data_IF_498859876533
#
_entry.id   IF_498859876533
#
_cell.length_a   1.000
_cell.length_b   1.000
_cell.length_c   1.000
_cell.angle_alpha   90.00
_cell.angle_beta   90.00
_cell.angle_gamma   90.00
#
_symmetry.space_group_name_H-M   'P 1'
#
loop_
_entity.id
_entity.type
_entity.pdbx_description
1 polymer ?
#
# COMPACT_ATOMS: atom_id res chain seq x y z
N UNK A 1 -25.06 2.41 35.23
CA UNK A 1 -24.01 2.61 34.21
C UNK A 1 -23.00 3.90 34.60
N UNK A 2 -23.81 5.25 35.11
CA UNK A 2 -23.04 6.49 35.35
C UNK A 2 -22.18 6.13 36.85
N UNK A 3 -23.40 5.69 37.63
CA UNK A 3 -23.15 5.62 39.15
C UNK A 3 -21.58 4.58 39.42
N UNK A 4 -21.74 3.57 38.90
CA UNK A 4 -20.53 2.38 39.00
C UNK A 4 -19.34 3.15 38.70
N UNK A 5 -19.09 3.86 37.63
CA UNK A 5 -18.21 4.33 37.20
C UNK A 5 -17.62 5.29 37.94
N UNK A 6 -18.15 5.99 38.56
CA UNK A 6 -17.94 7.00 39.91
C UNK A 6 -17.92 6.70 40.95
N UNK A 7 -18.02 5.47 41.37
CA UNK A 7 -17.69 4.95 42.69
C UNK A 7 -16.51 3.88 42.40
N UNK A 8 -16.40 3.36 41.38
CA UNK A 8 -14.97 2.73 40.78
C UNK A 8 -13.82 4.03 40.88
N UNK A 9 -13.69 4.75 40.35
CA UNK A 9 -13.05 6.13 40.02
C UNK A 9 -12.38 6.32 41.90
N UNK A 10 -13.67 6.60 42.55
CA UNK A 10 -13.74 7.19 43.70
C UNK A 10 -12.85 5.91 44.75
N UNK A 11 -12.90 4.81 44.45
CA UNK A 11 -12.22 4.07 45.17
C UNK A 11 -10.71 3.76 44.54
N UNK A 12 -10.23 4.26 43.49
CA UNK A 12 -8.88 4.27 42.72
C UNK A 12 -8.13 5.21 43.55
N UNK A 13 -9.10 6.52 43.81
CA UNK A 13 -8.47 7.52 44.10
C UNK A 13 -8.00 7.71 46.11
N UNK A 14 -9.13 6.65 46.03
CA UNK A 14 -8.80 6.21 47.63
C UNK A 14 -7.40 4.83 48.18
N UNK A 15 -7.40 4.07 47.26
CA UNK A 15 -6.00 3.37 47.17
C UNK A 15 -5.30 4.56 46.58
N UNK A 16 -5.04 5.08 46.24
CA UNK A 16 -3.51 6.00 45.45
C UNK A 16 -3.16 7.01 46.59
N UNK A 17 -4.26 7.46 46.99
CA UNK A 17 -3.86 7.87 48.89
C UNK A 17 -3.78 7.27 49.60
N UNK A 18 -3.80 6.10 49.76
CA UNK A 18 -3.44 5.51 50.80
C UNK A 18 -1.92 4.55 50.30
N UNK A 19 -1.27 4.58 49.38
CA UNK A 19 -0.61 4.28 48.79
C UNK A 19 0.49 5.40 49.31
N UNK A 20 0.37 6.81 48.76
CA UNK A 20 0.90 8.04 48.74
C UNK A 20 1.35 8.08 50.79
N UNK A 21 0.34 8.05 51.22
CA UNK A 21 0.75 8.21 52.95
C UNK A 21 1.97 7.22 53.33
N UNK A 22 1.28 5.92 52.89
CA UNK A 22 2.21 4.68 53.40
C UNK A 22 3.73 4.80 52.56
N UNK A 23 3.95 5.52 51.40
CA UNK A 23 5.44 6.17 50.95
C UNK A 23 6.20 6.69 51.83
N UNK A 24 5.04 8.00 52.53
CA UNK A 24 5.18 8.97 52.66
C UNK A 24 6.00 9.15 54.43
N UNK A 25 4.89 7.73 55.06
CA UNK A 25 5.58 7.39 56.66
C UNK A 25 6.68 6.32 56.44
N UNK A 26 6.79 5.29 55.47
CA UNK A 26 8.16 4.42 55.37
C UNK A 26 9.31 5.89 54.82
N UNK A 27 9.24 6.65 54.22
CA UNK A 27 9.93 7.55 54.01
C UNK A 27 10.43 8.81 55.12
N UNK A 28 9.48 8.71 56.08
CA UNK A 28 9.71 9.66 57.15
C UNK A 28 10.36 8.91 58.14
N UNK A 29 9.77 7.34 58.61
CA UNK A 29 10.61 6.42 59.41
C UNK A 29 12.16 6.08 59.29
N UNK A 30 12.36 5.84 57.91
CA UNK A 30 13.83 5.71 57.32
C UNK A 30 14.45 7.23 57.51
N UNK A 31 14.06 8.09 57.64
CA UNK A 31 14.50 9.81 57.80
C UNK A 31 14.86 9.84 59.49
N UNK A 32 14.33 9.05 60.03
CA UNK A 32 14.43 9.54 61.47
C UNK A 32 15.33 8.58 62.31
N UNK A 33 15.77 6.93 61.22
CA UNK A 33 16.27 6.21 61.98
C UNK A 33 17.82 6.55 62.00
N UNK A 34 18.32 7.14 62.04
CA UNK A 34 19.65 7.83 61.44
C UNK A 34 20.94 8.89 62.27
N UNK A 35 20.03 9.39 63.37
CA UNK A 35 20.45 10.32 64.25
C UNK A 35 21.49 9.46 65.25
N UNK A 36 21.23 8.36 66.00
CA UNK A 36 22.08 7.81 66.71
C UNK A 36 22.66 6.04 66.43
N UNK A 37 23.02 6.42 64.79
CA UNK A 37 23.69 5.02 64.42
C UNK A 37 25.13 5.27 63.97
N UNK A 38 25.96 4.60 63.86
CA UNK A 38 27.31 4.70 63.71
C UNK A 38 27.41 5.28 62.30
N UNK A 39 28.79 5.97 62.22
CA UNK A 39 28.97 7.00 61.31
C UNK A 39 29.39 5.94 59.78
N UNK A 40 29.36 4.83 59.93
CA UNK A 40 30.07 3.95 59.03
C UNK A 40 28.61 2.74 58.53
N UNK A 41 27.45 3.33 59.44
CA UNK A 41 26.33 2.36 58.97
C UNK A 41 25.36 2.79 58.72
N UNK A 42 25.18 4.53 58.85
CA UNK A 42 24.46 5.63 57.95
C UNK A 42 24.94 6.17 56.67
N UNK A 43 26.25 5.88 56.42
CA UNK A 43 27.28 5.96 55.36
C UNK A 43 26.60 4.70 54.42
N UNK A 44 26.54 3.43 54.55
CA UNK A 44 26.35 2.27 53.83
C UNK A 44 24.95 2.49 53.81
N UNK A 45 24.01 2.66 54.36
CA UNK A 45 22.60 3.03 54.26
C UNK A 45 22.22 3.80 52.82
N UNK A 46 22.84 5.08 53.21
CA UNK A 46 22.91 5.98 51.91
C UNK A 46 23.64 5.78 51.03
N UNK A 47 24.38 4.53 50.71
CA UNK A 47 25.11 3.85 49.58
C UNK A 47 23.82 3.16 49.21
N UNK A 48 23.26 2.23 50.03
CA UNK A 48 21.75 1.26 49.74
C UNK A 48 20.73 2.14 49.16
N UNK A 49 20.45 3.12 49.13
CA UNK A 49 19.47 4.46 49.15
C UNK A 49 19.31 4.61 47.80
N UNK A 50 21.04 5.43 47.41
CA UNK A 50 21.77 5.87 45.97
C UNK A 50 21.34 4.54 45.34
N UNK A 51 22.21 3.71 45.37
CA UNK A 51 21.92 2.03 44.35
C UNK A 51 20.43 1.93 44.18
N UNK A 52 19.74 1.75 44.98
CA UNK A 52 17.99 1.85 44.79
C UNK A 52 17.33 2.82 44.03
N UNK A 53 18.18 3.84 44.00
CA UNK A 53 17.19 4.99 43.45
C UNK A 53 18.03 4.82 42.02
N UNK A 54 19.08 4.49 41.76
CA UNK A 54 19.76 4.58 40.68
C UNK A 54 19.27 3.10 39.91
N UNK A 55 19.13 2.11 40.41
CA UNK A 55 18.23 0.79 39.71
C UNK A 55 16.57 1.24 39.45
N UNK A 56 15.61 1.81 39.97
CA UNK A 56 14.76 2.25 39.47
C UNK A 56 14.76 3.66 38.54
N UNK A 57 15.82 4.07 38.66
CA UNK A 57 16.23 5.35 37.21
C UNK A 57 15.93 4.55 36.22
N UNK A 58 17.39 3.62 36.03
CA UNK A 58 17.84 2.80 35.18
C UNK A 58 16.50 1.95 34.70
N UNK A 59 15.47 1.35 35.24
CA UNK A 59 14.52 0.38 34.54
C UNK A 59 13.44 1.41 34.11
N UNK A 60 13.51 2.67 34.45
CA UNK A 60 12.26 3.62 33.96
C UNK A 60 13.22 3.77 32.57
N UNK A 61 13.80 4.27 32.64
CA UNK A 61 14.77 4.60 31.00
C UNK A 61 14.72 3.47 30.15
N UNK A 62 14.88 2.28 30.38
CA UNK A 62 14.74 0.68 29.54
C UNK A 62 13.45 0.56 29.37
N UNK A 63 12.35 0.95 29.91
CA UNK A 63 10.88 1.05 29.83
C UNK A 63 11.10 1.80 28.41
N UNK A 64 11.13 3.57 28.60
CA UNK A 64 11.20 4.42 27.55
C UNK A 64 11.53 4.17 26.32
N UNK A 65 13.25 3.40 26.41
CA UNK A 65 13.45 2.81 25.35
C UNK A 65 13.08 1.94 25.03
N UNK A 66 11.70 0.63 25.15
CA UNK A 66 11.33 -0.08 25.05
C UNK A 66 9.89 0.40 23.78
N UNK A 67 9.52 1.44 24.88
CA UNK A 67 8.36 2.00 24.03
C UNK A 67 8.28 2.50 23.03
N UNK A 68 9.50 3.22 22.61
CA UNK A 68 10.55 4.14 21.51
C UNK A 68 10.68 3.03 20.36
N UNK A 69 11.24 2.14 21.23
CA UNK A 69 11.77 0.74 19.74
C UNK A 69 10.12 -0.09 19.21
N UNK A 70 9.46 -0.12 19.93
CA UNK A 70 7.91 -0.54 19.91
C UNK A 70 7.34 0.42 18.43
N UNK A 71 7.24 1.68 19.19
CA UNK A 71 6.97 2.64 17.94
C UNK A 71 7.30 2.57 16.73
N UNK A 72 8.40 2.47 16.56
CA UNK A 72 9.71 2.85 15.19
C UNK A 72 9.92 1.60 14.35
N UNK A 73 10.12 0.32 15.10
CA UNK A 73 9.89 -0.92 14.44
C UNK A 73 8.85 -2.04 14.57
N UNK A 74 8.11 -1.76 15.67
CA UNK A 74 7.33 -2.77 16.09
C UNK A 74 7.76 -4.11 16.90
N UNK A 75 8.34 -3.91 17.36
CA UNK A 75 9.29 -5.47 18.16
C UNK A 75 9.32 -4.87 19.32
N UNK A 76 8.93 -5.51 19.94
CA UNK A 76 9.46 -5.82 21.82
C UNK A 76 10.11 -7.19 22.08
N UNK A 77 10.80 -7.20 23.09
CA UNK A 77 11.10 -8.32 23.08
C UNK A 77 10.91 -9.68 24.03
N UNK A 78 9.43 -9.17 23.89
CA UNK A 78 8.13 -10.67 24.25
C UNK A 78 7.50 -11.06 22.53
N UNK A 79 7.41 -10.01 21.60
CA UNK A 79 7.13 -9.97 20.57
C UNK A 79 8.54 -10.11 19.48
N UNK A 80 9.39 -10.95 19.74
CA UNK A 80 10.87 -10.79 18.84
C UNK A 80 10.19 -12.37 17.55
N UNK A 81 10.16 -11.67 16.47
CA UNK A 81 10.93 -12.31 15.23
C UNK A 81 11.58 -13.27 15.01
N UNK A 82 13.15 -12.88 15.63
CA UNK A 82 14.24 -13.36 15.65
C UNK A 82 14.54 -13.96 16.97
N UNK A 83 13.71 -14.28 17.92
CA UNK A 83 13.93 -15.17 19.12
C UNK A 83 14.73 -14.62 20.12
N UNK A 84 15.15 -13.53 19.55
CA UNK A 84 16.33 -12.84 21.08
C UNK A 84 14.93 -12.40 22.31
N UNK A 85 15.81 -12.66 23.59
CA UNK A 85 15.27 -11.97 24.27
C UNK A 85 15.43 -10.59 24.95
N UNK A 86 16.44 -10.00 24.23
CA UNK A 86 17.23 -8.89 24.76
C UNK A 86 17.12 -7.55 23.70
N UNK A 87 16.44 -8.07 22.72
CA UNK A 87 16.25 -7.10 21.67
C UNK A 87 16.26 -5.37 22.44
N UNK A 88 16.05 -4.68 22.81
CA UNK A 88 15.35 -4.09 23.71
C UNK A 88 16.52 -3.60 24.51
N UNK A 89 17.49 -4.55 24.72
CA UNK A 89 19.29 -3.78 25.38
C UNK A 89 19.99 -3.51 24.24
N UNK A 90 20.97 -2.43 24.75
CA UNK A 90 21.94 -1.74 23.44
C UNK A 90 23.23 -3.17 23.31
N UNK A 91 23.12 -3.48 22.71
CA UNK A 91 24.49 -4.60 22.43
C UNK A 91 25.87 -3.76 22.55
N UNK A 92 26.80 -4.62 23.44
CA UNK A 92 28.10 -4.39 24.45
C UNK A 92 28.48 -5.52 23.54
N UNK A 93 30.23 -5.01 23.38
CA UNK A 93 31.20 -6.21 23.09
C UNK A 93 31.57 -6.57 24.34
N UNK A 94 31.20 -7.40 25.24
CA UNK A 94 31.95 -7.89 26.41
C UNK A 94 33.67 -7.89 26.57
N UNK A 95 33.90 -8.93 25.88
CA UNK A 95 35.26 -9.26 25.95
C UNK A 95 35.92 -7.84 25.18
N UNK A 96 35.97 -7.56 24.27
CA UNK A 96 36.16 -5.60 24.32
C UNK A 96 36.21 -4.74 25.23
N UNK A 97 35.31 -4.95 25.94
CA UNK A 97 35.61 -4.30 27.22
C UNK A 97 36.25 -4.55 28.17
N UNK A 98 36.25 -6.27 28.68
CA UNK A 98 36.55 -6.24 29.83
C UNK A 98 38.49 -6.15 29.12
N UNK A 99 38.81 -6.35 28.18
CA UNK A 99 40.19 -6.29 27.42
C UNK A 99 40.60 -5.06 27.77
N UNK A 100 39.47 -3.60 27.17
CA UNK A 100 40.10 -2.27 28.09
C UNK A 100 40.11 -2.24 29.54
N UNK A 101 39.47 -2.29 30.36
CA UNK A 101 39.70 -2.24 31.94
C UNK A 101 40.76 -3.05 32.07
N UNK A 102 41.04 -4.46 31.44
CA UNK A 102 42.18 -4.82 31.87
C UNK A 102 43.10 -4.26 31.61
N UNK A 103 43.57 -3.61 30.22
CA UNK A 103 44.75 -2.88 29.92
C UNK A 103 44.90 -1.32 30.51
N UNK A 104 44.29 -1.03 31.44
CA UNK A 104 44.30 0.41 32.32
C UNK A 104 43.02 1.40 31.72
N UNK A 105 43.22 1.10 30.21
CA UNK A 105 42.70 2.21 29.17
C UNK A 105 41.18 2.07 29.62
N UNK A 106 40.60 1.86 30.84
CA UNK A 106 39.36 1.64 31.32
C UNK A 106 37.98 3.06 31.01
N UNK A 107 38.46 4.29 30.51
CA UNK A 107 38.05 5.59 30.38
C UNK A 107 37.76 6.04 28.63
N UNK A 108 37.01 5.54 27.93
CA UNK A 108 36.22 6.05 27.08
C UNK A 108 35.25 6.76 28.08
N UNK A 109 35.84 8.17 27.97
CA UNK A 109 34.48 8.98 29.27
C UNK A 109 33.29 8.65 28.70
N UNK A 110 32.55 7.98 30.02
CA UNK A 110 31.24 7.59 29.97
C UNK A 110 30.23 8.68 29.22
N UNK A 111 29.62 8.67 28.20
CA UNK A 111 28.98 9.57 27.76
C UNK A 111 27.94 10.31 28.79
N UNK A 112 27.85 11.32 28.28
CA UNK A 112 26.69 11.71 29.39
C UNK A 112 25.56 11.16 29.11
N UNK A 113 24.42 10.73 29.85
CA UNK A 113 23.37 9.64 29.64
C UNK A 113 22.56 10.68 28.62
N UNK A 114 22.83 11.89 28.30
CA UNK A 114 21.91 12.97 27.54
C UNK A 114 22.80 12.97 26.32
N UNK A 115 23.64 12.79 25.97
CA UNK A 115 25.05 12.23 24.92
C UNK A 115 24.70 11.30 24.35
N UNK A 116 24.75 10.27 25.22
CA UNK A 116 23.43 8.91 24.43
C UNK A 116 22.15 8.77 24.33
N UNK A 117 21.23 9.27 24.24
CA UNK A 117 19.89 9.64 24.38
C UNK A 117 19.80 10.44 22.87
N UNK A 118 20.85 11.49 22.79
CA UNK A 118 20.80 12.51 21.56
C UNK A 118 21.28 11.33 20.20
N UNK A 119 22.66 10.67 20.36
CA UNK A 119 22.71 9.75 19.51
C UNK A 119 21.88 9.12 19.17
N UNK A 120 20.88 8.09 19.75
CA UNK A 120 20.25 7.50 19.95
C UNK A 120 19.15 7.90 19.01
N UNK A 121 18.29 9.58 19.54
CA UNK A 121 17.38 10.25 18.74
C UNK A 121 17.86 10.55 17.59
N UNK A 122 19.12 10.76 16.94
CA UNK A 122 19.59 11.49 15.49
C UNK A 122 19.43 9.90 15.08
N UNK A 123 19.98 8.70 15.51
CA UNK A 123 19.96 7.76 14.18
C UNK A 123 18.19 6.93 14.13
N UNK A 124 17.95 7.19 15.07
CA UNK A 124 16.07 6.93 14.72
C UNK A 124 15.81 7.76 13.55
N UNK A 125 15.85 9.58 13.94
CA UNK A 125 15.44 10.10 12.79
C UNK A 125 16.12 10.12 11.55
N UNK A 126 17.59 9.82 11.29
CA UNK A 126 18.13 8.79 10.03
C UNK A 126 16.91 7.95 9.40
N UNK A 127 16.79 6.89 10.26
CA UNK A 127 16.21 5.53 9.86
C UNK A 127 14.97 5.69 8.90
N UNK A 128 14.34 6.98 9.73
CA UNK A 128 12.80 7.22 9.54
C UNK A 128 13.02 8.07 8.25
N UNK A 129 14.45 8.96 7.86
CA UNK A 129 13.96 10.02 6.84
C UNK A 129 14.38 8.77 5.76
N UNK A 130 15.33 7.39 5.53
CA UNK A 130 15.62 6.79 4.64
C UNK A 130 14.34 6.16 4.21
N UNK A 131 13.53 5.93 5.41
CA UNK A 131 12.10 5.58 5.08
C UNK A 131 11.08 6.17 4.21
N UNK A 132 11.09 7.51 4.76
CA UNK A 132 10.48 8.16 4.06
C UNK A 132 10.87 8.30 2.40
N UNK A 133 11.93 8.25 2.25
CA UNK A 133 12.66 8.79 1.10
C UNK A 133 12.35 7.03 -0.08
N UNK A 134 12.48 6.14 0.87
CA UNK A 134 11.87 4.58 0.12
C UNK A 134 10.33 4.66 -0.05
N UNK A 135 9.48 5.10 0.80
CA UNK A 135 8.35 5.22 0.80
C UNK A 135 7.48 6.59 -0.65
N UNK A 136 8.59 7.85 -0.79
CA UNK A 136 8.48 8.33 -1.48
C UNK A 136 8.48 7.87 -2.95
N UNK A 137 9.84 7.09 -2.68
CA UNK A 137 10.39 6.67 -4.36
C UNK A 137 9.28 5.65 -5.32
N UNK A 138 8.12 4.59 -3.60
CA UNK A 138 7.76 3.64 -4.10
C UNK A 138 5.85 4.15 -4.41
N UNK A 139 5.60 5.48 -4.01
CA UNK A 139 4.39 6.09 -4.06
C UNK A 139 4.83 6.87 -5.85
N UNK A 140 5.69 7.04 -6.16
CA UNK A 140 6.10 8.23 -7.13
C UNK A 140 6.02 6.63 -8.79
N UNK A 141 6.58 5.70 -8.00
CA UNK A 141 6.84 4.60 -8.67
C UNK A 141 5.35 3.91 -8.97
N UNK A 142 4.44 3.90 -8.22
CA UNK A 142 2.77 3.44 -8.44
C UNK A 142 2.01 4.78 -8.81
N UNK A 143 2.33 5.76 -8.87
CA UNK A 143 1.62 6.51 -9.65
C UNK A 143 2.41 6.57 -11.02
N UNK A 144 3.73 6.24 -11.40
CA UNK A 144 4.19 6.45 -12.68
C UNK A 144 3.49 4.91 -13.44
N UNK A 145 3.37 3.91 -12.66
CA UNK A 145 2.41 2.18 -13.39
C UNK A 145 1.21 3.08 -13.39
N UNK A 146 0.51 3.38 -12.46
CA UNK A 146 -1.16 3.90 -12.29
C UNK A 146 -1.29 4.64 -13.99
N UNK A 147 -0.59 5.30 -13.97
CA UNK A 147 -0.53 6.19 -15.51
C UNK A 147 0.00 5.90 -16.46
N UNK A 148 0.69 4.67 -16.90
CA UNK A 148 1.17 3.32 -17.16
C UNK A 148 -0.08 2.55 -18.36
N UNK A 149 -0.56 2.30 -17.08
CA UNK A 149 -1.30 1.23 -17.17
C UNK A 149 -3.12 1.93 -17.74
N UNK A 150 -2.84 2.95 -16.72
CA UNK A 150 -4.60 3.90 -17.47
C UNK A 150 -4.40 4.15 -19.10
N UNK A 151 -3.39 4.84 -19.59
CA UNK A 151 -2.71 4.92 -21.22
C UNK A 151 -2.59 3.46 -21.97
N UNK A 152 -1.97 2.71 -21.55
CA UNK A 152 -2.15 1.02 -21.95
C UNK A 152 -3.34 0.87 -22.46
N UNK A 153 -4.69 1.11 -21.31
CA UNK A 153 -5.58 0.37 -21.28
C UNK A 153 -7.07 1.58 -22.42
N UNK A 154 -6.54 2.41 -22.69
CA UNK A 154 -7.17 3.61 -23.46
C UNK A 154 -6.26 3.86 -25.06
N UNK A 155 -5.47 3.33 -25.28
CA UNK A 155 -4.82 2.58 -26.15
C UNK A 155 -4.89 0.94 -26.93
N UNK A 156 -5.14 0.16 -25.93
CA UNK A 156 -6.43 -1.30 -25.99
C UNK A 156 -7.03 -0.64 -26.81
N UNK A 157 -7.84 0.22 -26.06
CA UNK A 157 -9.55 0.00 -26.00
C UNK A 157 -9.85 1.20 -27.43
N UNK A 158 -8.77 1.54 -27.94
CA UNK A 158 -8.61 2.71 -28.98
C UNK A 158 -8.31 1.83 -30.41
N UNK A 159 -7.54 0.37 -30.09
CA UNK A 159 -6.89 -0.30 -30.88
C UNK A 159 -7.92 -1.20 -31.69
N UNK A 160 -8.99 -1.92 -30.05
CA UNK A 160 -9.65 -2.39 -30.58
C UNK A 160 -10.85 -1.89 -30.81
N UNK A 161 -11.45 -0.70 -31.10
CA UNK A 161 -12.28 -0.22 -31.94
C UNK A 161 -11.93 -0.29 -33.64
N UNK A 162 -10.84 0.39 -33.72
CA UNK A 162 -10.41 0.69 -34.92
C UNK A 162 -10.14 -0.90 -35.97
N UNK A 163 -9.72 -1.77 -35.03
CA UNK A 163 -10.37 -3.43 -35.24
C UNK A 163 -11.54 -3.91 -35.47
N UNK A 164 -12.51 -3.41 -34.76
CA UNK A 164 -13.74 -3.87 -34.46
C UNK A 164 -14.44 -3.03 -36.00
N UNK A 165 -14.41 -1.78 -36.59
CA UNK A 165 -14.90 -1.04 -37.22
C UNK A 165 -14.21 -1.40 -38.38
N UNK A 166 -13.03 -2.01 -38.56
CA UNK A 166 -12.11 -2.97 -40.11
C UNK A 166 -13.15 -4.07 -39.97
N UNK A 167 -13.40 -4.90 -38.79
CA UNK A 167 -13.68 -6.19 -38.88
C UNK A 167 -15.80 -5.98 -39.52
N UNK A 168 -16.25 -4.93 -38.84
CA UNK A 168 -17.51 -4.46 -39.68
C UNK A 168 -17.70 -4.25 -41.12
N UNK A 169 -16.75 -3.11 -41.42
CA UNK A 169 -16.54 -3.11 -42.80
C UNK A 169 -16.45 -4.13 -43.50
N UNK A 170 -14.92 -4.52 -43.17
CA UNK A 170 -14.81 -6.16 -44.05
C UNK A 170 -16.54 -7.25 -44.23
N UNK A 171 -16.65 -7.32 -43.40
CA UNK A 171 -17.97 -8.01 -43.36
C UNK A 171 -19.10 -7.48 -44.03
N UNK A 172 -19.41 -6.55 -43.82
CA UNK A 172 -20.58 -5.56 -44.87
C UNK A 172 -19.92 -5.80 -46.74
N UNK A 173 -18.74 -5.46 -46.81
CA UNK A 173 -18.06 -5.98 -47.86
C UNK A 173 -18.31 -7.14 -48.62
N UNK A 174 -18.16 -8.23 -47.78
CA UNK A 174 -18.31 -9.81 -47.90
C UNK A 174 -19.65 -9.80 -48.04
N UNK A 175 -20.62 -9.63 -47.88
CA UNK A 175 -22.05 -9.63 -47.67
C UNK A 175 -22.61 -8.96 -48.92
N UNK A 176 -22.21 -7.57 -49.29
CA UNK A 176 -22.72 -6.96 -50.34
C UNK A 176 -22.10 -7.77 -51.62
N UNK A 177 -21.17 -8.63 -51.82
CA UNK A 177 -20.10 -9.09 -52.73
C UNK A 177 -21.07 -10.26 -53.04
N UNK A 178 -21.23 -10.98 -51.78
CA UNK A 178 -22.12 -12.51 -51.65
C UNK A 178 -23.32 -12.12 -52.77
N UNK A 179 -24.08 -10.74 -51.91
CA UNK A 179 -25.40 -10.73 -52.42
C UNK A 179 -25.46 -10.40 -54.11
N UNK A 180 -24.31 -9.71 -54.33
CA UNK A 180 -24.39 -9.24 -55.43
C UNK A 180 -23.92 -10.72 -56.61
N UNK A 181 -23.22 -11.62 -56.28
CA UNK A 181 -22.98 -13.32 -57.15
C UNK A 181 -23.99 -13.68 -56.66
N UNK A 182 -24.99 -13.60 -56.03
CA UNK A 182 -26.74 -14.70 -56.01
C UNK A 182 -27.64 -13.87 -56.34
N UNK A 183 -27.40 -12.65 -56.61
CA UNK A 183 -28.33 -11.80 -57.81
C UNK A 183 -27.89 -12.58 -59.36
N UNK A 184 -26.62 -12.11 -59.74
CA UNK A 184 -26.48 -12.45 -60.88
C UNK A 184 -26.30 -13.91 -61.16
N UNK A 185 -26.16 -14.75 -60.28
CA UNK A 185 -26.15 -16.38 -60.72
C UNK A 185 -28.26 -16.45 -60.46
N UNK A 186 -28.88 -15.58 -60.52
CA UNK A 186 -30.45 -16.26 -60.50
C UNK A 186 -31.30 -17.11 -59.14
N UNK A 187 -29.77 -16.99 -58.47
CA UNK A 187 -30.60 -17.71 -56.95
C UNK A 187 -30.16 -16.81 -55.32
N UNK A 188 -30.99 -15.68 -55.79
CA UNK A 188 -31.21 -14.42 -54.80
C UNK A 188 -31.80 -15.40 -54.13
N UNK A 189 -31.09 -14.54 -52.24
CA UNK A 189 -32.52 -14.89 -51.22
C UNK A 189 -33.11 -13.55 -50.83
N UNK A 190 -34.42 -13.73 -50.40
CA UNK A 190 -35.58 -12.39 -49.84
C UNK A 190 -34.45 -11.27 -50.16
N UNK A 191 -33.55 -11.38 -49.14
CA UNK A 191 -32.41 -10.63 -48.29
C UNK A 191 -31.90 -9.79 -49.36
N UNK A 192 -31.44 -10.06 -50.46
CA UNK A 192 -30.47 -10.15 -51.34
C UNK A 192 -31.23 -9.10 -52.38
N UNK A 193 -32.41 -9.50 -52.54
CA UNK A 193 -33.72 -9.08 -53.51
C UNK A 193 -34.11 -7.32 -52.61
N UNK A 194 -33.56 -6.96 -51.53
CA UNK A 194 -33.77 -5.58 -51.16
C UNK A 194 -32.16 -4.62 -51.24
N UNK A 195 -30.99 -5.75 -50.87
CA UNK A 195 -29.82 -5.40 -51.45
C UNK A 195 -29.52 -4.75 -52.70
N UNK A 196 -30.42 -5.42 -53.59
CA UNK A 196 -30.44 -4.99 -54.95
C UNK A 196 -30.50 -3.52 -55.28
N UNK A 197 -31.59 -3.33 -54.53
CA UNK A 197 -32.20 -1.54 -54.49
C UNK A 197 -31.24 -0.71 -53.62
N UNK A 198 -30.30 -1.10 -52.78
CA UNK A 198 -29.55 -0.11 -52.07
C UNK A 198 -28.20 -0.57 -53.07
N UNK A 199 -28.26 -0.94 -54.00
CA UNK A 199 -26.67 -1.32 -54.69
C UNK A 199 -27.29 -1.06 -55.93
N UNK A 200 -28.37 -0.64 -56.34
CA UNK A 200 -28.93 -0.10 -57.63
C UNK A 200 -28.92 1.56 -57.41
N UNK A 201 -29.65 1.85 -56.51
CA UNK A 201 -30.77 3.03 -56.34
C UNK A 201 -29.67 3.93 -54.82
N UNK A 202 -29.16 3.15 -53.69
CA UNK A 202 -28.64 3.65 -53.01
C UNK A 202 -27.39 4.66 -52.81
N UNK A 203 -26.90 5.19 -53.95
CA UNK A 203 -25.88 6.01 -54.19
C UNK A 203 -25.26 6.49 -53.40
N UNK A 204 -24.31 6.55 -52.10
CA UNK A 204 -23.47 6.99 -51.87
C UNK A 204 -22.30 6.33 -51.72
N UNK A 205 -21.50 6.40 -52.31
CA UNK A 205 -19.72 5.73 -52.22
C UNK A 205 -19.47 6.29 -51.35
N UNK A 206 -19.07 5.97 -50.10
CA UNK A 206 -18.35 6.09 -49.16
C UNK A 206 -17.69 4.68 -49.23
N UNK A 207 -16.30 4.91 -50.28
CA UNK A 207 -15.54 4.29 -50.08
C UNK A 207 -14.15 4.75 -49.64
N UNK A 208 -14.65 4.58 -48.09
CA UNK A 208 -13.13 4.11 -47.09
C UNK A 208 -12.62 3.66 -47.51
N UNK A 209 -10.96 4.53 -48.06
CA UNK A 209 -10.25 3.70 -48.92
C UNK A 209 -9.48 2.57 -47.66
N UNK A 210 -9.72 1.06 -47.87
CA UNK A 210 -9.33 0.17 -47.74
C UNK A 210 -8.74 -1.02 -49.01
N UNK A 211 -7.39 -0.53 -49.44
CA UNK A 211 -6.61 -1.12 -50.81
C UNK A 211 -6.40 -2.39 -50.33
N UNK A 212 -7.66 -3.46 -50.48
CA UNK A 212 -7.08 -4.95 -50.27
C UNK A 212 -7.29 -5.16 -51.95
N UNK A 213 -5.30 -5.28 -52.21
CA UNK A 213 -4.93 -6.03 -53.35
C UNK A 213 -6.36 -7.29 -53.64
N UNK A 214 -6.40 -7.26 -54.63
CA UNK A 214 -7.68 -8.51 -55.18
C UNK A 214 -8.56 -8.64 -56.12
N UNK A 215 -8.47 -8.60 -57.21
CA UNK A 215 -8.96 -8.37 -58.81
C UNK A 215 -10.27 -9.04 -58.52
N UNK A 216 -11.18 -8.15 -58.07
CA UNK A 216 -12.76 -8.29 -57.99
C UNK A 216 -12.93 -7.48 -59.20
N UNK A 217 -13.19 -8.46 -60.62
CA UNK A 217 -13.68 -7.72 -61.56
C UNK A 217 -14.73 -7.20 -61.14
N UNK A 218 -15.12 -5.65 -61.11
CA UNK A 218 -16.13 -5.15 -60.77
C UNK A 218 -17.28 -5.22 -61.50
N UNK A 219 -18.12 -6.46 -60.64
CA UNK A 219 -19.32 -7.23 -61.40
C UNK A 219 -20.42 -6.24 -61.44
N UNK A 220 -20.82 -6.18 -62.75
CA UNK A 220 -21.14 -5.14 -63.21
C UNK A 220 -23.11 -5.53 -62.77
N UNK A 221 -23.21 -5.04 -62.09
CA UNK A 221 -24.40 -4.91 -61.78
C UNK A 221 -25.67 -3.80 -62.31
N UNK A 222 -24.95 -3.13 -63.45
CA UNK A 222 -26.25 -2.64 -64.64
C UNK A 222 -26.64 -3.72 -65.35
N UNK A 223 -26.57 -4.36 -65.36
CA UNK A 223 -27.43 -5.84 -66.17
C UNK A 223 -28.05 -6.42 -65.11
N UNK A 224 -28.18 -5.96 -64.36
CA UNK A 224 -29.47 -6.37 -63.21
C UNK A 224 -30.41 -5.16 -63.14
N UNK A 225 -31.95 -5.66 -63.86
CA UNK A 225 -33.14 -4.43 -64.18
C UNK A 225 -33.68 -4.07 -62.79
N UNK A 226 -33.96 -2.94 -63.10
CA UNK A 226 -34.66 -2.40 -61.84
C UNK A 226 -36.18 -2.92 -62.21
N UNK A 227 -37.09 -3.70 -61.29
CA UNK A 227 -38.29 -4.00 -61.04
C UNK A 227 -39.02 -2.97 -60.72
N UNK A 228 -39.87 -2.27 -61.11
CA UNK A 228 -40.57 -1.38 -60.13
C UNK A 228 -42.09 -2.20 -59.74
N UNK A 229 -41.66 -3.10 -58.43
CA UNK A 229 -43.20 -3.81 -57.54
C UNK A 229 -43.39 -2.80 -56.36
N UNK A 230 -44.72 -3.06 -56.54
CA UNK A 230 -45.12 -2.38 -55.20
C UNK A 230 -44.58 -2.63 -53.67
N UNK A 231 -44.05 -2.23 -52.52
CA UNK A 231 -43.56 -2.98 -51.76
C UNK A 231 -43.83 -4.09 -51.29
N UNK A 232 -45.32 -4.05 -50.75
CA UNK A 232 -46.16 -5.29 -50.74
C UNK A 232 -46.28 -6.41 -51.46
N UNK A 233 -45.57 -6.34 -52.63
CA UNK A 233 -45.81 -7.66 -53.59
C UNK A 233 -44.24 -8.05 -54.11
N UNK A 234 -43.08 -7.22 -53.45
CA UNK A 234 -41.81 -7.95 -53.73
C UNK A 234 -41.29 -9.28 -53.15
N UNK A 235 -42.02 -9.93 -51.69
CA UNK A 235 -41.93 -10.85 -51.29
C UNK A 235 -43.15 -11.97 -51.58
N UNK A 236 -44.31 -11.30 -52.74
CA UNK A 236 -44.97 -12.70 -52.75
C UNK A 236 -44.44 -13.60 -53.99
N UNK A 237 -44.24 -15.05 -53.70
CA UNK A 237 -44.08 -15.95 -54.54
C UNK A 237 -42.74 -16.52 -53.45
N UNK A 238 -41.68 -16.02 -52.71
CA UNK A 238 -40.86 -16.66 -51.91
C UNK A 238 -40.94 -17.70 -50.81
N UNK A 239 -41.91 -18.46 -50.58
CA UNK A 239 -42.23 -19.67 -49.80
C UNK A 239 -41.59 -20.83 -50.34
#
# INVERSE_FOLDING_TARGET
>A
MAKDKKEKKSKKDKKEKKSKKEKKRKREEISSGSEDEDPEVAAALRQMRRAEMEAKLRKKAEKRRQGKLMDTFGYTNDVNPFGDSNLTQKFVWRKKDDAAKASGGGGKRLKSLRQADQEDEALMAEIEGVRRRRKEREEELAEMERLRDEEARLREAAQHKDWADKEEAFHLEANQTRAKIRLLEGRAEPIDLLARNVLLFGGEKKTVGIDYRGDAEALDISALGAELKAPTEVFHGLG
#
